data_IF_698205252489
#
_entry.id   IF_698205252489
#
_cell.length_a   1.000
_cell.length_b   1.000
_cell.length_c   1.000
_cell.angle_alpha   90.00
_cell.angle_beta   90.00
_cell.angle_gamma   90.00
#
_symmetry.space_group_name_H-M   'P 1'
#
loop_
_entity.id
_entity.type
_entity.pdbx_description
1 polymer ?
#
# COMPACT_ATOMS: atom_id res chain seq x y z
N UNK A 1 1.48 -28.66 6.99
CA UNK A 1 -0.03 -27.92 6.90
C UNK A 1 -1.04 -28.53 5.66
N UNK A 2 -1.82 -28.25 6.09
CA UNK A 2 -3.11 -28.90 5.25
C UNK A 2 -4.50 -27.76 4.93
N UNK A 3 -3.66 -26.86 3.96
CA UNK A 3 -3.83 -25.63 3.42
C UNK A 3 -5.41 -25.85 2.96
N UNK A 4 -6.06 -27.10 2.59
CA UNK A 4 -7.28 -27.39 1.59
C UNK A 4 -8.17 -27.33 3.26
N UNK A 5 -7.47 -28.14 3.97
CA UNK A 5 -8.34 -28.52 4.97
C UNK A 5 -9.39 -27.00 5.91
N UNK A 6 -8.14 -26.06 6.10
CA UNK A 6 -8.03 -25.32 6.47
C UNK A 6 -9.33 -24.23 5.86
N UNK A 7 -8.64 -23.94 4.37
CA UNK A 7 -9.68 -23.28 3.25
C UNK A 7 -11.03 -23.97 3.29
N UNK A 8 -11.12 -24.96 3.24
CA UNK A 8 -12.76 -25.11 3.49
C UNK A 8 -13.49 -25.25 4.91
N UNK A 9 -12.70 -25.45 5.84
CA UNK A 9 -13.20 -24.64 7.10
C UNK A 9 -13.91 -22.84 6.92
N UNK A 10 -12.56 -22.45 6.59
CA UNK A 10 -13.18 -20.89 6.55
C UNK A 10 -13.90 -20.53 5.96
N UNK A 11 -14.39 -21.29 4.42
CA UNK A 11 -15.44 -21.40 3.48
C UNK A 11 -16.74 -21.51 4.49
N UNK A 12 -16.89 -22.55 5.14
CA UNK A 12 -17.74 -22.97 5.81
C UNK A 12 -18.38 -21.76 7.40
N UNK A 13 -17.33 -21.15 7.30
CA UNK A 13 -17.59 -20.55 8.66
C UNK A 13 -18.09 -19.16 7.72
N UNK A 14 -17.03 -18.48 6.91
CA UNK A 14 -17.10 -17.16 5.98
C UNK A 14 -17.76 -17.32 4.65
N UNK A 15 -19.36 -17.67 4.61
CA UNK A 15 -19.61 -17.86 3.35
C UNK A 15 -20.05 -16.54 2.66
N UNK A 16 -19.46 -16.66 1.38
CA UNK A 16 -19.74 -15.36 0.18
C UNK A 16 -18.15 -14.41 0.72
N UNK A 17 -17.25 -14.44 1.71
CA UNK A 17 -16.53 -13.55 1.71
C UNK A 17 -15.42 -13.86 0.48
N UNK A 18 -15.36 -14.07 0.04
CA UNK A 18 -14.43 -14.45 -1.90
C UNK A 18 -13.05 -13.61 -1.80
N UNK A 19 -13.46 -12.07 -1.20
CA UNK A 19 -11.91 -11.59 -1.71
C UNK A 19 -10.86 -12.17 -0.43
N UNK A 20 -11.41 -12.22 1.28
CA UNK A 20 -11.16 -12.93 2.04
C UNK A 20 -10.44 -14.40 2.00
N UNK A 21 -11.04 -15.25 1.32
CA UNK A 21 -11.10 -16.56 1.27
C UNK A 21 -9.37 -16.74 0.17
N UNK A 22 -9.84 -16.12 -0.99
CA UNK A 22 -8.91 -15.74 -2.16
C UNK A 22 -7.39 -15.15 -1.26
N UNK A 23 -7.58 -14.46 -0.31
CA UNK A 23 -5.98 -13.37 0.00
C UNK A 23 -5.40 -14.97 0.77
N UNK A 24 -6.41 -15.47 1.95
CA UNK A 24 -5.99 -16.17 2.84
C UNK A 24 -5.31 -17.43 1.87
N UNK A 25 -6.19 -18.19 0.84
CA UNK A 25 -4.97 -19.02 0.04
C UNK A 25 -4.23 -19.04 -0.40
N UNK A 26 -3.71 -17.47 -1.07
CA UNK A 26 -2.83 -17.35 -1.92
C UNK A 26 -1.68 -17.23 -0.49
N UNK A 27 -1.69 -16.52 0.99
CA UNK A 27 -0.65 -16.39 1.76
C UNK A 27 -0.22 -17.71 2.29
N UNK A 28 -1.76 -18.67 2.50
CA UNK A 28 -1.26 -19.88 2.94
C UNK A 28 -0.14 -21.20 2.28
N UNK A 29 -0.56 -21.14 0.68
CA UNK A 29 0.00 -21.51 -0.24
C UNK A 29 1.64 -21.56 -0.30
N UNK A 30 1.30 -20.28 0.03
CA UNK A 30 3.20 -19.29 -0.28
C UNK A 30 4.28 -19.62 1.16
N UNK A 31 3.19 -20.02 2.24
CA UNK A 31 3.92 -20.19 3.49
C UNK A 31 4.48 -21.56 3.75
N UNK A 32 3.69 -22.44 3.21
CA UNK A 32 3.26 -24.21 3.79
C UNK A 32 4.66 -24.75 3.65
N UNK A 33 5.50 -24.77 3.04
CA UNK A 33 6.75 -25.10 2.56
C UNK A 33 7.43 -24.73 4.23
N UNK A 34 7.53 -23.55 4.90
CA UNK A 34 8.47 -22.74 5.61
C UNK A 34 7.55 -23.45 6.65
N UNK A 35 6.01 -23.39 6.99
CA UNK A 35 5.48 -23.71 7.60
C UNK A 35 5.41 -25.28 8.23
N UNK A 36 5.93 -26.30 7.19
CA UNK A 36 5.82 -27.84 7.93
C UNK A 36 7.65 -27.50 8.03
N UNK A 37 8.55 -26.94 8.23
CA UNK A 37 9.70 -27.02 8.70
C UNK A 37 10.12 -26.52 10.44
N UNK A 38 8.43 -25.84 10.95
CA UNK A 38 7.76 -25.67 11.96
C UNK A 38 7.42 -26.52 12.80
N UNK A 39 7.11 -27.30 13.47
CA UNK A 39 6.57 -28.26 14.44
C UNK A 39 5.27 -27.32 15.15
N UNK A 40 6.27 -26.54 15.65
CA UNK A 40 6.19 -25.73 17.10
C UNK A 40 4.83 -25.03 16.75
N UNK A 41 4.38 -24.42 15.38
CA UNK A 41 3.44 -23.80 14.53
C UNK A 41 2.55 -23.95 14.77
N UNK A 42 2.25 -25.83 14.15
CA UNK A 42 0.85 -26.42 14.51
C UNK A 42 0.48 -26.78 15.81
N UNK A 43 1.92 -27.09 16.75
CA UNK A 43 0.90 -27.13 18.53
C UNK A 43 0.40 -26.24 18.89
N UNK A 44 0.74 -25.05 18.56
CA UNK A 44 0.24 -23.41 18.66
C UNK A 44 -0.74 -23.27 18.01
N UNK A 45 -1.64 -23.73 17.05
CA UNK A 45 -2.84 -23.41 15.90
C UNK A 45 -2.40 -21.92 15.05
N UNK A 46 -1.15 -22.05 14.82
CA UNK A 46 -0.84 -20.04 14.61
C UNK A 46 -1.32 -19.79 13.22
N UNK A 47 -2.08 -20.95 12.49
CA UNK A 47 -2.32 -20.56 10.83
C UNK A 47 -3.98 -20.32 11.08
N UNK A 48 -4.65 -21.14 12.25
CA UNK A 48 -5.81 -21.22 12.88
C UNK A 48 -6.29 -19.78 13.31
N UNK A 49 -5.07 -19.60 14.03
CA UNK A 49 -5.35 -18.13 14.64
C UNK A 49 -5.15 -16.69 13.81
N UNK A 50 -4.11 -16.59 13.09
CA UNK A 50 -3.69 -15.53 12.00
C UNK A 50 -4.92 -15.67 10.99
N UNK A 51 -5.76 -16.64 10.44
CA UNK A 51 -6.51 -16.24 9.49
C UNK A 51 -7.90 -16.25 10.58
N UNK A 52 -7.78 -15.73 11.57
CA UNK A 52 -9.27 -15.00 11.62
C UNK A 52 -8.64 -13.37 12.61
N UNK A 53 -9.28 -12.30 12.35
CA UNK A 53 -9.58 -11.42 13.47
C UNK A 53 -9.55 -11.21 14.54
N UNK A 54 -8.44 -10.53 15.33
CA UNK A 54 -9.03 -10.43 16.69
C UNK A 54 -10.47 -9.82 16.67
N UNK A 55 -10.48 -8.97 16.37
CA UNK A 55 -11.83 -8.29 16.48
C UNK A 55 -12.12 -7.68 15.15
N UNK A 56 -13.54 -7.66 15.24
CA UNK A 56 -14.64 -6.57 14.10
C UNK A 56 -15.73 -5.42 14.83
N UNK A 57 -15.36 -4.43 14.37
CA UNK A 57 -16.15 -3.26 14.72
C UNK A 57 -17.03 -2.67 13.78
N UNK A 58 -18.49 -3.15 13.81
CA UNK A 58 -19.39 -2.71 12.99
C UNK A 58 -20.46 -1.67 13.65
N UNK A 59 -20.58 -0.75 13.03
CA UNK A 59 -21.05 0.43 13.50
C UNK A 59 -21.93 0.99 12.98
N UNK A 60 -23.17 1.86 12.67
CA UNK A 60 -23.99 2.40 12.02
C UNK A 60 -23.28 4.25 12.14
N UNK A 61 -23.71 4.73 10.84
CA UNK A 61 -22.54 5.90 10.54
C UNK A 61 -23.89 6.85 10.43
N UNK A 62 -24.92 7.56 11.15
CA UNK A 62 -25.58 8.44 10.46
C UNK A 62 -24.97 9.74 10.16
N UNK A 63 -25.74 10.75 9.41
CA UNK A 63 -25.27 11.62 9.09
C UNK A 63 -26.54 12.84 7.90
N UNK A 64 -26.27 14.24 7.90
CA UNK A 64 -27.62 14.90 7.63
C UNK A 64 -26.61 15.37 6.33
N UNK A 65 -27.20 15.69 5.01
CA UNK A 65 -26.51 16.58 4.10
C UNK A 65 -26.87 17.54 3.80
N UNK A 66 -26.48 18.47 3.00
CA UNK A 66 -26.53 19.96 2.90
C UNK A 66 -28.37 20.55 2.72
N UNK A 67 -28.84 19.68 1.97
CA UNK A 67 -30.18 19.78 2.41
C UNK A 67 -31.01 19.11 3.13
N UNK A 68 -30.33 18.72 4.21
CA UNK A 68 -31.24 18.12 5.46
C UNK A 68 -31.72 17.27 5.83
N UNK A 69 -31.42 16.04 4.19
CA UNK A 69 -31.67 14.78 4.31
C UNK A 69 -30.85 13.92 5.18
N UNK A 70 -31.50 13.27 5.94
CA UNK A 70 -30.81 12.23 6.89
C UNK A 70 -30.21 10.75 5.72
N UNK A 71 -29.12 10.42 6.13
CA UNK A 71 -28.49 9.03 5.67
C UNK A 71 -27.77 8.52 6.81
N UNK A 72 -27.69 6.88 6.30
CA UNK A 72 -27.30 6.13 7.20
C UNK A 72 -26.29 5.04 6.30
N UNK A 73 -25.02 5.40 6.54
CA UNK A 73 -23.93 4.48 6.26
C UNK A 73 -23.54 3.70 7.07
N UNK A 74 -22.41 2.33 6.72
CA UNK A 74 -22.13 1.47 7.88
C UNK A 74 -20.84 1.53 7.57
N UNK A 75 -20.35 1.86 9.17
CA UNK A 75 -18.78 1.98 9.25
C UNK A 75 -17.81 0.57 9.95
N UNK A 76 -17.11 0.09 9.52
CA UNK A 76 -16.26 -0.89 10.03
C UNK A 76 -14.97 -0.18 10.71
N UNK A 77 -14.40 -0.95 11.41
CA UNK A 77 -13.03 -1.16 11.88
C UNK A 77 -12.43 -2.92 12.60
N UNK A 78 -11.56 -3.50 11.09
CA UNK A 78 -10.90 -4.60 11.38
C UNK A 78 -9.73 -4.53 11.97
N UNK A 79 -9.73 -5.24 13.29
CA UNK A 79 -8.48 -5.28 13.91
C UNK A 79 -7.72 -6.83 14.19
N UNK A 80 -6.86 -6.53 12.75
CA UNK A 80 -6.57 -8.10 12.29
C UNK A 80 -5.90 -9.06 13.00
N UNK A 81 -5.20 -8.49 13.54
CA UNK A 81 -3.67 -8.79 14.22
C UNK A 81 -3.11 -7.77 15.22
N UNK A 82 -1.90 -7.53 16.62
CA UNK A 82 -1.26 -7.19 16.90
C UNK A 82 0.11 -8.01 17.57
N UNK A 83 0.28 -8.65 17.01
CA UNK A 83 1.58 -9.81 17.87
C UNK A 83 2.66 -9.00 17.99
N UNK A 84 2.69 -8.17 16.84
CA UNK A 84 4.28 -6.93 16.62
C UNK A 84 3.79 -5.40 16.76
N UNK A 85 3.12 -5.09 17.40
CA UNK A 85 2.29 -3.78 17.88
C UNK A 85 1.04 -3.81 17.61
N UNK A 86 0.27 -2.07 17.77
CA UNK A 86 -0.46 -2.03 17.39
C UNK A 86 -1.17 -2.14 16.18
N UNK A 87 -2.44 -2.42 16.16
CA UNK A 87 -3.18 -2.24 14.87
C UNK A 87 -2.48 -1.26 14.10
N UNK A 88 -2.71 -1.46 12.79
CA UNK A 88 -2.31 -0.25 11.67
C UNK A 88 -3.01 -0.62 10.74
N UNK A 89 -3.49 0.60 9.93
CA UNK A 89 -4.01 0.06 8.68
C UNK A 89 -5.05 1.42 8.29
N UNK A 90 -5.07 1.87 6.90
CA UNK A 90 -5.86 2.85 6.78
C UNK A 90 -7.75 2.54 6.43
N UNK A 91 -8.41 3.98 6.73
CA UNK A 91 -9.94 3.91 6.40
C UNK A 91 -9.96 4.42 4.86
N UNK A 92 -10.86 3.42 4.54
CA UNK A 92 -11.24 3.45 3.32
C UNK A 92 -12.76 4.00 3.26
N UNK A 93 -13.05 5.11 2.31
CA UNK A 93 -14.35 5.50 2.25
C UNK A 93 -15.12 5.44 0.62
N UNK A 94 -15.38 4.28 0.04
CA UNK A 94 -16.27 4.12 -0.98
C UNK A 94 -17.32 2.58 -0.98
N UNK A 95 -18.07 3.46 -2.22
CA UNK A 95 -19.37 2.52 -2.07
C UNK A 95 -19.30 1.21 -2.41
N UNK A 96 -18.00 0.28 -1.93
CA UNK A 96 -18.28 -0.86 -2.47
C UNK A 96 -17.42 -1.41 -1.56
N UNK A 97 -17.33 -1.06 0.00
CA UNK A 97 -16.64 -1.08 1.33
C UNK A 97 -17.72 -2.33 1.67
N UNK A 98 -17.13 -3.26 2.16
CA UNK A 98 -17.68 -4.22 2.65
C UNK A 98 -17.18 -5.27 4.05
N UNK A 99 -17.38 -6.21 4.43
CA UNK A 99 -16.46 -7.15 5.29
C UNK A 99 -15.71 -7.86 4.60
N UNK A 100 -15.94 -8.26 3.81
CA UNK A 100 -14.71 -9.11 3.12
C UNK A 100 -13.86 -8.55 2.46
N UNK A 101 -13.46 -7.27 2.13
CA UNK A 101 -12.85 -6.60 1.73
C UNK A 101 -11.94 -5.67 2.78
N UNK A 102 -12.80 -5.56 3.65
CA UNK A 102 -11.65 -4.45 5.18
C UNK A 102 -11.20 -6.16 5.48
N UNK A 103 -11.37 -7.39 5.61
CA UNK A 103 -11.20 -8.26 6.25
C UNK A 103 -9.71 -9.15 5.66
N UNK A 104 -9.67 -8.92 4.05
CA UNK A 104 -9.06 -9.14 2.91
C UNK A 104 -7.29 -7.78 3.44
N UNK A 105 -7.97 -6.59 3.37
CA UNK A 105 -7.26 -5.65 3.46
C UNK A 105 -6.34 -5.93 4.63
N UNK A 106 -7.16 -6.32 5.60
CA UNK A 106 -6.40 -5.94 6.99
C UNK A 106 -5.24 -7.01 7.64
N UNK A 107 -5.56 -8.80 6.38
CA UNK A 107 -4.89 -9.56 6.57
C UNK A 107 -3.50 -9.23 6.01
N UNK A 108 -4.23 -8.26 4.82
CA UNK A 108 -2.47 -8.34 3.43
C UNK A 108 -1.68 -7.14 4.26
N UNK A 109 -2.75 -6.27 5.03
CA UNK A 109 -1.92 -5.00 6.46
C UNK A 109 -0.70 -5.88 7.18
N UNK A 110 -1.53 -6.93 7.80
CA UNK A 110 -0.60 -7.26 8.90
C UNK A 110 0.75 -8.21 8.17
N UNK A 111 1.10 -8.86 6.82
CA UNK A 111 2.32 -9.19 6.47
C UNK A 111 2.90 -8.01 6.46
N UNK A 112 2.53 -7.00 5.24
CA UNK A 112 2.97 -5.49 4.72
C UNK A 112 3.46 -4.99 5.70
N UNK A 113 2.88 -4.38 7.14
CA UNK A 113 3.66 -4.16 8.39
C UNK A 113 4.61 -4.79 8.92
N UNK A 114 4.09 -6.22 8.85
CA UNK A 114 5.92 -6.88 9.77
C UNK A 114 7.16 -7.04 8.96
N UNK A 115 7.05 -6.51 7.47
CA UNK A 115 8.01 -6.46 6.69
C UNK A 115 9.24 -5.26 6.61
N UNK A 116 8.41 -3.84 7.33
CA UNK A 116 9.19 -2.87 7.44
C UNK A 116 9.76 -3.21 8.62
N UNK A 117 10.21 -3.60 9.84
CA UNK A 117 10.72 -3.74 10.97
C UNK A 117 9.92 -3.23 11.91
N UNK A 118 8.90 -2.10 11.95
CA UNK A 118 8.59 -1.34 13.18
C UNK A 118 7.28 -2.65 13.48
N UNK A 119 7.14 -1.73 14.82
CA UNK A 119 6.40 -2.33 15.61
C UNK A 119 4.87 -2.06 15.40
N UNK A 120 4.23 -2.33 14.30
CA UNK A 120 2.82 -1.98 13.47
C UNK A 120 1.98 -3.73 13.72
N UNK A 121 0.84 -4.01 14.13
CA UNK A 121 0.18 -5.03 13.64
C UNK A 121 -0.63 -4.42 12.28
N UNK A 122 -1.33 -5.31 11.77
CA UNK A 122 -2.60 -5.13 11.14
C UNK A 122 -4.39 -4.98 10.95
N UNK A 123 -4.25 -4.47 10.52
CA UNK A 123 -5.87 -3.38 10.79
C UNK A 123 -6.30 -2.45 9.63
N UNK A 124 -7.61 -2.48 9.22
CA UNK A 124 -8.58 -1.93 7.89
C UNK A 124 -9.69 -1.35 8.40
N UNK A 125 -9.86 -0.39 8.22
CA UNK A 125 -11.44 0.38 8.46
C UNK A 125 -12.16 0.72 7.40
N UNK A 126 -13.28 1.20 7.27
CA UNK A 126 -13.80 2.01 6.08
C UNK A 126 -15.40 2.02 6.36
N UNK A 127 -16.10 2.59 5.01
CA UNK A 127 -17.38 2.70 5.34
C UNK A 127 -18.36 2.83 3.84
N UNK A 128 -19.09 2.46 3.44
CA UNK A 128 -20.05 2.25 1.92
C UNK A 128 -20.40 3.79 1.95
N UNK A 129 -19.28 5.09 2.46
CA UNK A 129 -19.60 6.40 1.56
C UNK A 129 -18.61 6.54 0.69
N UNK A 130 -19.18 7.82 0.11
CA UNK A 130 -18.60 7.57 -0.92
C UNK A 130 -17.98 9.47 -1.11
N UNK A 131 -16.89 10.07 -0.85
CA UNK A 131 -16.99 11.72 -0.65
C UNK A 131 -16.69 12.21 -1.73
N UNK A 132 -16.95 11.70 -3.05
CA UNK A 132 -16.56 12.43 -4.51
C UNK A 132 -18.55 13.07 -4.49
N UNK A 133 -17.95 14.07 -4.89
CA UNK A 133 -18.88 14.99 -5.31
C UNK A 133 -19.59 15.85 -3.55
N UNK A 134 -19.14 15.48 -2.63
CA UNK A 134 -19.81 15.71 -1.93
C UNK A 134 -19.01 17.22 -1.41
N UNK A 135 -19.86 18.14 -0.18
CA UNK A 135 -19.17 19.18 0.39
C UNK A 135 -18.56 18.86 1.40
N UNK A 136 -17.43 19.86 1.68
CA UNK A 136 -16.86 19.41 2.71
C UNK A 136 -17.35 19.78 4.01
N UNK A 137 -18.48 20.46 4.36
CA UNK A 137 -19.22 20.06 5.19
C UNK A 137 -20.10 18.87 5.25
N UNK A 138 -20.47 18.19 4.42
CA UNK A 138 -21.18 16.99 4.51
C UNK A 138 -19.93 15.70 4.95
N UNK A 139 -18.74 15.86 3.84
CA UNK A 139 -17.64 15.25 4.66
C UNK A 139 -17.07 15.48 5.89
N UNK A 140 -17.12 16.70 6.76
CA UNK A 140 -16.89 16.67 7.92
C UNK A 140 -17.89 16.12 8.76
N UNK A 141 -19.17 16.19 8.95
CA UNK A 141 -20.35 15.87 9.36
C UNK A 141 -20.36 14.34 9.46
N UNK A 142 -20.14 13.43 8.22
CA UNK A 142 -19.71 12.34 7.97
C UNK A 142 -18.13 11.73 8.91
N UNK A 143 -17.61 12.31 8.77
CA UNK A 143 -15.91 12.18 9.64
C UNK A 143 -16.35 12.43 11.21
N UNK A 144 -17.16 12.79 11.53
CA UNK A 144 -17.19 13.36 12.86
C UNK A 144 -18.47 12.09 13.61
N UNK A 145 -19.03 12.10 12.56
CA UNK A 145 -20.32 10.84 13.01
C UNK A 145 -19.69 9.33 12.88
N UNK A 146 -18.40 9.13 12.14
CA UNK A 146 -17.63 7.96 12.29
C UNK A 146 -16.95 7.50 13.09
N UNK A 147 -16.27 8.81 13.73
CA UNK A 147 -15.51 9.07 14.73
C UNK A 147 -15.92 8.67 15.58
N UNK A 148 -17.19 9.39 16.37
CA UNK A 148 -18.18 9.15 17.52
C UNK A 148 -18.28 7.34 18.19
N UNK A 149 -18.43 6.56 17.24
CA UNK A 149 -18.36 5.56 17.17
C UNK A 149 -17.11 4.41 17.42
N UNK A 150 -15.78 4.93 16.54
CA UNK A 150 -14.49 4.54 16.36
C UNK A 150 -13.59 4.85 16.99
N UNK A 151 -13.70 5.63 18.10
CA UNK A 151 -12.68 6.57 19.31
C UNK A 151 -12.19 5.92 20.38
N UNK A 152 -13.40 5.02 20.93
CA UNK A 152 -13.16 3.83 21.84
C UNK A 152 -12.18 2.73 21.18
N UNK A 153 -11.98 2.49 20.47
CA UNK A 153 -11.65 1.49 20.04
C UNK A 153 -10.00 1.29 19.41
N UNK A 154 -9.55 2.98 18.98
CA UNK A 154 -8.42 3.23 18.53
C UNK A 154 -7.42 4.12 19.63
N UNK A 155 -6.36 3.97 19.23
CA UNK A 155 -5.42 5.29 20.29
C UNK A 155 -4.03 4.76 19.83
N UNK A 156 -2.63 5.64 20.26
CA UNK A 156 -1.30 5.60 20.23
C UNK A 156 -1.15 4.37 20.20
N UNK A 157 -1.31 3.32 21.36
CA UNK A 157 -0.41 2.10 21.17
C UNK A 157 -1.65 1.14 21.24
N UNK A 158 -2.53 1.35 20.65
CA UNK A 158 -3.64 0.08 20.42
C UNK A 158 -4.20 -0.12 19.06
N UNK A 159 -4.63 0.81 17.85
CA UNK A 159 -5.34 0.74 16.96
C UNK A 159 -4.94 2.44 16.44
N UNK A 160 -3.62 2.29 15.22
CA UNK A 160 -3.58 3.80 14.63
C UNK A 160 -4.50 3.49 13.08
N UNK A 161 -5.28 4.14 13.12
CA UNK A 161 -5.92 4.80 11.19
C UNK A 161 -4.54 5.46 10.56
N UNK A 162 -5.04 5.36 9.43
CA UNK A 162 -4.68 6.00 8.11
C UNK A 162 -5.53 6.48 7.05
N UNK A 163 -5.15 7.26 5.95
CA UNK A 163 -6.25 7.34 5.24
C UNK A 163 -6.01 6.08 4.10
N UNK A 164 -6.65 5.97 2.91
CA UNK A 164 -6.80 5.02 2.22
C UNK A 164 -7.67 5.59 0.99
N UNK A 165 -8.30 4.80 0.07
CA UNK A 165 -8.74 5.43 -1.27
C UNK A 165 -10.41 6.46 -0.35
N UNK A 166 -10.46 7.20 -1.04
CA UNK A 166 -12.08 8.28 -0.33
C UNK A 166 -11.14 9.26 0.70
N UNK A 167 -10.13 8.86 1.46
CA UNK A 167 -9.72 9.17 2.72
C UNK A 167 -8.17 9.76 2.66
N UNK A 168 -8.11 10.83 2.66
CA UNK A 168 -7.14 12.05 2.11
C UNK A 168 -6.56 12.56 3.76
N UNK A 169 -6.16 14.00 3.22
CA UNK A 169 -5.71 14.85 4.33
C UNK A 169 -6.50 15.52 5.38
N UNK A 170 -7.81 15.73 4.50
CA UNK A 170 -8.81 16.71 5.11
C UNK A 170 -9.31 15.33 6.10
N UNK A 171 -9.97 14.21 5.50
CA UNK A 171 -11.09 13.37 5.86
C UNK A 171 -9.63 12.98 7.26
N UNK A 172 -8.70 12.95 7.35
CA UNK A 172 -7.73 12.21 8.04
C UNK A 172 -8.06 13.66 9.70
N UNK A 173 -7.86 15.07 8.67
CA UNK A 173 -7.79 16.11 9.27
C UNK A 173 -9.61 15.89 10.74
N UNK A 174 -10.06 15.78 9.85
CA UNK A 174 -11.52 15.72 10.51
C UNK A 174 -12.17 14.65 11.55
N UNK A 175 -11.39 13.27 10.99
CA UNK A 175 -11.83 12.33 12.05
C UNK A 175 -10.53 12.57 13.10
N UNK A 176 -9.24 13.13 13.09
CA UNK A 176 -8.37 13.16 14.36
C UNK A 176 -8.80 14.38 15.38
N UNK A 177 -9.63 15.51 14.59
CA UNK A 177 -10.33 16.72 15.16
C UNK A 177 -11.39 16.21 16.27
N UNK A 178 -12.05 14.93 15.61
CA UNK A 178 -13.19 14.88 16.42
C UNK A 178 -12.69 13.76 17.54
N UNK A 179 -11.55 12.68 17.04
CA UNK A 179 -11.07 12.08 18.28
C UNK A 179 -10.69 12.87 19.50
N UNK A 180 -9.79 13.92 19.03
CA UNK A 180 -9.03 14.72 20.06
C UNK A 180 -10.39 15.01 20.76
N UNK A 181 -11.47 15.60 20.75
CA UNK A 181 -12.14 16.15 21.01
C UNK A 181 -12.84 15.36 22.21
N UNK A 182 -13.19 14.18 21.43
CA UNK A 182 -13.71 12.56 22.10
C UNK A 182 -13.10 12.40 23.51
N UNK A 183 -12.09 11.92 23.50
CA UNK A 183 -10.97 11.51 23.77
C UNK A 183 -10.33 12.86 25.21
N UNK A 184 -9.98 13.87 24.60
CA UNK A 184 -9.47 14.81 25.65
C UNK A 184 -8.38 14.63 25.39
N UNK A 185 -7.59 14.01 24.45
CA UNK A 185 -6.18 14.06 24.12
C UNK A 185 -5.11 14.66 22.73
N UNK A 186 -4.21 14.54 22.83
CA UNK A 186 -3.56 15.39 21.56
C UNK A 186 -2.36 14.22 21.72
N UNK A 187 -2.45 12.85 20.66
CA UNK A 187 -1.74 12.07 20.72
C UNK A 187 -1.58 11.54 19.29
N UNK A 188 -0.48 10.54 18.64
CA UNK A 188 -0.37 9.86 17.43
C UNK A 188 -1.22 9.27 17.18
N UNK A 189 -2.94 9.29 17.50
CA UNK A 189 -3.74 8.42 17.48
C UNK A 189 -3.98 7.65 15.97
N UNK A 190 -3.68 8.92 14.54
CA UNK A 190 -3.84 8.55 13.16
C UNK A 190 -2.58 9.27 12.91
N UNK A 191 -2.03 8.60 11.14
CA UNK A 191 -1.59 9.03 10.61
C UNK A 191 -1.67 9.69 9.36
N UNK A 192 -0.68 10.54 8.94
CA UNK A 192 -1.12 10.61 7.55
C UNK A 192 -2.04 12.54 7.94
N UNK A 193 -2.10 12.70 8.57
CA UNK A 193 -2.23 14.32 9.40
C UNK A 193 -1.38 14.90 8.65
N UNK A 194 -2.03 16.58 8.90
CA UNK A 194 -1.06 17.58 8.57
C UNK A 194 -0.11 18.22 9.55
N UNK A 195 0.88 18.65 8.86
CA UNK A 195 2.26 18.85 9.71
C UNK A 195 2.17 19.61 10.96
N UNK A 196 1.18 20.98 10.49
CA UNK A 196 0.91 21.83 11.73
C UNK A 196 0.16 20.74 12.94
N UNK A 197 -0.04 19.62 13.26
CA UNK A 197 -0.53 18.90 13.97
C UNK A 197 -0.53 17.51 13.75
N UNK A 198 0.64 17.07 13.93
CA UNK A 198 1.98 16.00 13.96
C UNK A 198 2.05 14.98 13.00
N UNK A 199 1.77 15.44 11.64
CA UNK A 199 2.43 15.32 10.83
C UNK A 199 3.78 14.64 10.16
N UNK A 200 4.19 13.45 9.61
CA UNK A 200 5.57 13.65 9.03
C UNK A 200 5.56 14.25 8.00
N UNK A 201 6.83 14.66 7.66
CA UNK A 201 7.49 15.31 6.20
C UNK A 201 7.50 13.90 5.55
N UNK A 202 7.54 14.37 4.23
CA UNK A 202 7.33 12.87 2.98
C UNK A 202 6.64 12.69 2.82
N UNK A 203 5.61 12.54 3.89
CA UNK A 203 4.71 11.29 3.75
C UNK A 203 3.89 11.59 1.89
N UNK A 204 3.79 12.14 1.48
CA UNK A 204 2.94 12.16 0.00
C UNK A 204 3.61 11.11 -1.07
N UNK A 205 5.08 11.70 -0.94
CA UNK A 205 6.27 10.98 -1.74
C UNK A 205 6.52 9.66 -0.96
N UNK A 206 6.25 9.43 -0.02
CA UNK A 206 6.74 8.24 0.52
C UNK A 206 6.75 6.69 -0.06
N UNK A 207 5.52 6.79 -0.85
CA UNK A 207 5.21 5.01 -1.61
C UNK A 207 6.38 5.20 -2.33
N UNK A 208 6.04 6.39 -3.56
CA UNK A 208 7.11 6.41 -4.95
C UNK A 208 8.76 6.25 -4.25
N UNK A 209 9.06 7.45 -3.25
CA UNK A 209 10.62 6.93 -2.81
C UNK A 209 11.04 5.47 -2.10
N UNK A 210 10.07 4.87 -1.10
CA UNK A 210 10.41 3.57 -1.08
C UNK A 210 10.69 2.73 -2.07
N UNK A 211 9.33 2.57 -3.37
CA UNK A 211 9.45 1.88 -3.91
C UNK A 211 10.62 2.01 -4.85
N UNK A 212 11.14 3.33 -5.36
CA UNK A 212 12.56 3.33 -5.88
C UNK A 212 14.25 2.95 -5.25
N UNK A 213 14.09 2.88 -3.92
CA UNK A 213 15.02 2.82 -3.08
C UNK A 213 15.07 1.01 -3.15
N UNK A 214 14.01 0.38 -2.90
CA UNK A 214 13.40 -1.23 -3.10
C UNK A 214 14.30 -1.67 -4.54
N UNK A 215 14.00 -0.40 -6.01
CA UNK A 215 14.38 -0.79 -6.88
C UNK A 215 15.99 -0.84 -7.18
N UNK A 216 16.66 0.37 -6.18
CA UNK A 216 17.76 0.73 -6.69
C UNK A 216 18.77 -0.42 -5.91
N UNK A 217 17.99 -1.13 -4.55
CA UNK A 217 18.50 -2.22 -3.82
C UNK A 217 18.46 -3.88 -5.24
N UNK A 218 17.25 -3.76 -5.59
CA UNK A 218 17.45 -5.25 -6.73
C UNK A 218 18.93 -5.12 -7.53
N UNK A 219 18.38 -3.65 -8.27
CA UNK A 219 19.93 -3.18 -9.49
C UNK A 219 21.03 -3.21 -8.49
N UNK A 220 21.35 -3.15 -7.06
CA UNK A 220 22.88 -3.20 -6.44
C UNK A 220 22.64 -5.08 -6.46
N UNK A 221 21.87 -5.82 -5.63
CA UNK A 221 21.74 -7.37 -5.72
C UNK A 221 22.08 -7.80 -7.03
N UNK A 222 21.88 -7.58 -7.86
CA UNK A 222 21.95 -7.89 -9.63
C UNK A 222 23.20 -7.26 -10.38
N UNK A 223 23.88 -6.58 -9.68
CA UNK A 223 25.14 -5.66 -10.12
C UNK A 223 24.55 -4.45 -11.13
N UNK A 224 23.20 -4.27 -11.42
CA UNK A 224 22.86 -3.63 -12.36
C UNK A 224 23.09 -2.13 -11.75
N UNK A 225 23.05 -1.27 -12.85
CA UNK A 225 23.63 0.54 -12.27
C UNK A 225 22.02 0.77 -12.70
N UNK A 226 21.41 1.39 -11.25
CA UNK A 226 20.06 2.19 -11.61
C UNK A 226 20.32 3.49 -12.50
N UNK A 227 22.08 3.94 -12.85
CA UNK A 227 21.65 5.31 -13.42
C UNK A 227 22.10 5.20 -14.86
N UNK A 228 21.33 5.68 -15.46
CA UNK A 228 20.64 6.33 -16.86
C UNK A 228 19.40 5.01 -17.53
N UNK A 229 19.27 3.99 -16.64
CA UNK A 229 17.87 2.99 -17.09
C UNK A 229 16.64 3.44 -17.25
N UNK A 230 16.08 3.55 -18.21
CA UNK A 230 15.17 3.90 -18.44
C UNK A 230 13.37 3.12 -17.68
N UNK A 231 12.51 4.05 -17.11
CA UNK A 231 11.50 3.67 -16.87
C UNK A 231 10.48 4.04 -16.66
N UNK A 232 9.28 2.86 -17.18
CA UNK A 232 7.74 3.46 -17.73
C UNK A 232 6.84 3.06 -15.97
N UNK A 233 5.82 4.10 -16.09
CA UNK A 233 5.25 4.37 -14.74
C UNK A 233 4.11 4.61 -15.31
N UNK A 234 3.05 4.00 -14.34
CA UNK A 234 1.59 4.32 -14.91
C UNK A 234 1.13 5.72 -13.44
N UNK A 235 -0.45 5.99 -14.40
CA UNK A 235 -0.80 7.48 -13.26
C UNK A 235 0.28 8.64 -13.57
N UNK A 236 -0.27 9.63 -12.55
CA UNK A 236 0.15 10.73 -12.21
C UNK A 236 0.10 11.25 -10.97
N UNK A 237 -0.80 10.67 -10.30
CA UNK A 237 -0.78 10.95 -8.52
C UNK A 237 0.51 10.57 -7.92
N UNK A 238 0.34 11.10 -6.25
CA UNK A 238 1.68 10.92 -5.27
C UNK A 238 2.33 9.80 -5.87
N UNK A 239 2.08 8.62 -5.32
CA UNK A 239 2.97 7.73 -6.15
C UNK A 239 4.04 7.55 -7.03
N UNK A 240 3.16 7.94 -8.76
CA UNK A 240 3.60 8.25 -9.91
C UNK A 240 4.21 9.29 -9.50
N UNK A 241 4.14 10.58 -8.91
CA UNK A 241 5.21 11.98 -8.90
C UNK A 241 6.44 11.84 -8.17
N UNK A 242 6.30 10.58 -7.11
CA UNK A 242 7.13 10.16 -6.24
C UNK A 242 8.22 9.75 -6.87
N UNK A 243 7.74 8.53 -7.77
CA UNK A 243 8.61 7.73 -8.17
C UNK A 243 9.16 7.98 -9.54
N UNK A 244 8.88 9.45 -10.04
CA UNK A 244 9.48 10.32 -11.01
C UNK A 244 10.93 11.28 -10.43
N UNK A 245 9.84 11.57 -9.48
CA UNK A 245 11.15 12.66 -8.60
C UNK A 245 12.23 11.47 -7.74
N UNK A 246 12.41 10.81 -7.32
CA UNK A 246 13.22 9.57 -6.46
C UNK A 246 14.00 9.43 -7.66
N UNK A 247 13.56 8.49 -8.85
CA UNK A 247 14.25 8.45 -9.77
C UNK A 247 15.39 8.78 -10.32
N UNK A 248 15.07 10.40 -10.94
CA UNK A 248 15.60 11.37 -11.08
C UNK A 248 16.98 11.70 -10.51
N UNK A 249 16.40 11.58 -8.85
CA UNK A 249 17.76 12.16 -8.55
C UNK A 249 18.50 11.46 -7.64
N UNK A 250 18.54 9.72 -8.17
CA UNK A 250 18.86 8.72 -8.26
C UNK A 250 19.90 8.42 -10.05
N UNK A 251 19.55 9.36 -10.99
CA UNK A 251 19.57 9.08 -11.83
C UNK A 251 19.38 8.25 -13.23
N UNK A 252 18.29 7.74 -13.11
CA UNK A 252 17.14 7.15 -13.51
C UNK A 252 16.59 8.15 -14.61
N UNK A 253 15.54 7.56 -15.73
CA UNK A 253 14.98 8.15 -16.51
C UNK A 253 14.11 7.87 -16.31
N UNK A 254 12.73 8.41 -15.92
CA UNK A 254 11.31 8.36 -16.27
C UNK A 254 10.10 9.03 -17.27
N UNK A 255 10.26 7.70 -17.96
CA UNK A 255 9.86 8.26 -19.32
C UNK A 255 8.36 8.36 -20.20
N UNK A 256 7.20 7.29 -19.32
CA UNK A 256 5.56 7.65 -19.14
C UNK A 256 4.70 8.06 -17.79
N UNK A 257 3.91 8.87 -18.50
CA UNK A 257 2.55 8.69 -17.29
C UNK A 257 1.49 8.44 -17.76
N UNK A 258 0.59 7.92 -17.12
CA UNK A 258 -0.48 7.48 -17.90
C UNK A 258 -1.81 7.73 -16.74
N UNK A 259 -3.14 7.94 -17.55
CA UNK A 259 -4.49 8.10 -16.95
C UNK A 259 -5.70 7.40 -18.00
N UNK A 260 -6.43 7.93 -17.36
CA UNK A 260 -7.99 7.13 -17.95
C UNK A 260 -8.14 7.10 -19.42
N UNK A 261 -7.29 8.36 -19.58
CA UNK A 261 -7.50 8.97 -21.30
C UNK A 261 -6.31 8.49 -22.71
N UNK A 262 -5.60 7.69 -21.69
CA UNK A 262 -4.30 6.84 -22.37
C UNK A 262 -2.78 7.00 -21.57
N UNK A 263 -1.68 7.24 -22.24
CA UNK A 263 -0.43 7.34 -21.74
C UNK A 263 0.25 8.42 -22.11
N UNK A 264 1.21 9.03 -21.75
CA UNK A 264 1.99 10.04 -22.54
C UNK A 264 3.59 9.55 -22.51
N UNK A 265 4.06 9.26 -23.56
CA UNK A 265 5.57 9.03 -23.36
C UNK A 265 6.67 10.68 -23.69
N UNK A 266 7.20 10.33 -22.81
CA UNK A 266 8.42 11.18 -22.69
C UNK A 266 10.04 10.97 -22.83
N UNK A 267 10.32 11.45 -24.61
CA UNK A 267 11.64 10.30 -24.04
C UNK A 267 13.36 11.56 -23.87
N UNK A 268 12.36 12.94 -23.28
CA UNK A 268 13.64 13.91 -22.74
C UNK A 268 13.46 13.02 -20.78
N UNK A 269 12.68 12.35 -20.83
CA UNK A 269 12.62 11.85 -19.32
C UNK A 269 11.31 13.04 -19.11
N UNK A 270 10.27 12.65 -17.57
CA UNK A 270 9.62 13.61 -17.16
C UNK A 270 10.65 13.85 -15.80
N UNK A 271 11.76 14.64 -15.37
CA UNK A 271 12.95 15.18 -14.98
C UNK A 271 13.37 16.87 -14.28
N UNK A 272 12.69 17.53 -15.34
CA UNK A 272 13.01 19.04 -14.31
C UNK A 272 11.06 19.81 -13.59
N UNK A 273 11.55 21.08 -12.72
CA UNK A 273 10.45 21.07 -11.75
C UNK A 273 9.44 21.52 -12.68
N UNK A 274 9.63 22.21 -13.97
CA UNK A 274 8.27 22.47 -14.72
C UNK A 274 7.32 21.03 -15.14
N UNK A 275 8.37 19.60 -15.31
CA UNK A 275 7.47 18.45 -15.67
C UNK A 275 6.83 18.14 -14.41
N UNK A 276 7.67 17.75 -13.23
CA UNK A 276 6.96 17.91 -11.80
C UNK A 276 6.03 18.57 -11.28
N UNK A 277 5.88 19.76 -11.78
CA UNK A 277 4.82 20.64 -11.26
C UNK A 277 3.96 20.41 -12.32
N UNK A 278 3.83 19.91 -13.61
CA UNK A 278 2.60 19.98 -14.42
C UNK A 278 2.27 18.49 -14.24
N UNK A 279 2.67 17.37 -13.56
CA UNK A 279 1.96 16.34 -12.70
C UNK A 279 0.90 17.08 -11.28
N UNK A 280 1.76 18.03 -11.00
CA UNK A 280 0.49 17.83 -9.59
C UNK A 280 -0.40 18.85 -10.42
N UNK A 281 -0.42 20.03 -11.36
CA UNK A 281 -1.47 20.46 -12.23
C UNK A 281 -2.24 19.61 -12.35
N UNK A 282 -1.82 18.53 -13.47
CA UNK A 282 -2.74 17.45 -14.08
C UNK A 282 -3.83 16.62 -12.31
N UNK A 283 -2.91 16.85 -11.19
CA UNK A 283 -3.51 15.88 -10.35
C UNK A 283 -4.40 17.16 -9.40
N UNK A 284 -4.44 18.13 -9.51
CA UNK A 284 -4.93 19.40 -9.04
C UNK A 284 -6.61 19.66 -9.64
N UNK A 285 -6.18 19.55 -11.10
CA UNK A 285 -7.13 20.17 -12.23
C UNK A 285 -8.67 18.74 -11.76
N UNK A 286 -8.55 17.39 -11.20
CA UNK A 286 -9.70 16.59 -11.03
C UNK A 286 -10.30 15.93 -12.50
N UNK A 287 -9.64 15.86 -13.61
CA UNK A 287 -9.85 15.79 -14.74
C UNK A 287 -9.63 14.65 -15.69
N UNK A 288 -8.25 14.27 -14.31
CA UNK A 288 -7.86 12.44 -14.91
C UNK A 288 -7.48 12.32 -16.58
N UNK A 289 -6.97 13.65 -17.37
CA UNK A 289 -6.59 14.00 -18.49
C UNK A 289 -5.27 13.94 -18.86
N UNK A 290 -4.29 13.08 -18.93
CA UNK A 290 -3.09 13.15 -18.99
C UNK A 290 -2.39 13.63 -20.50
N UNK A 291 -3.74 13.85 -21.62
CA UNK A 291 -2.89 14.51 -22.71
C UNK A 291 -2.00 16.04 -22.52
N UNK A 292 -3.07 16.37 -21.58
CA UNK A 292 -2.74 18.10 -21.36
C UNK A 292 -1.59 18.31 -21.05
N UNK A 293 -0.46 16.79 -19.95
CA UNK A 293 1.26 17.13 -20.40
C UNK A 293 1.81 17.06 -21.90
N UNK A 294 1.22 16.56 -22.81
CA UNK A 294 1.80 16.26 -24.43
C UNK A 294 1.56 17.53 -24.65
N UNK A 295 0.26 18.16 -24.50
CA UNK A 295 0.29 19.85 -24.89
C UNK A 295 1.44 20.80 -24.78
N UNK A 296 1.50 20.45 -23.54
CA UNK A 296 2.90 21.46 -22.66
C UNK A 296 3.97 21.44 -22.94
N UNK A 297 4.64 20.05 -23.07
CA UNK A 297 5.65 19.48 -23.64
C UNK A 297 5.99 19.10 -25.20
N UNK A 298 6.33 19.77 -26.13
CA UNK A 298 6.39 19.68 -27.46
C UNK A 298 6.73 18.34 -27.87
N UNK A 299 8.09 17.75 -27.22
CA UNK A 299 8.84 16.46 -27.50
C UNK A 299 7.88 15.07 -27.21
N UNK A 300 6.89 15.29 -25.85
CA UNK A 300 6.11 14.38 -25.13
C UNK A 300 5.18 14.02 -26.22
N UNK A 301 4.67 12.44 -26.85
CA UNK A 301 3.67 11.64 -26.89
C UNK A 301 2.59 11.05 -26.76
N UNK A 302 1.25 12.03 -26.61
CA UNK A 302 0.48 10.96 -26.50
C UNK A 302 -0.17 9.80 -26.83
N UNK A 303 -0.58 8.74 -26.23
CA UNK A 303 -1.36 7.70 -27.10
C UNK A 303 -2.83 7.22 -26.25
N UNK A 304 -3.63 7.75 -27.03
CA UNK A 304 -5.36 7.58 -26.47
C UNK A 304 -5.45 6.02 -26.47
N UNK A 305 -5.87 6.05 -25.11
CA UNK A 305 -6.38 4.03 -25.25
C UNK A 305 -5.44 3.38 -24.70
N UNK A 306 -4.35 3.57 -25.10
CA UNK A 306 -3.10 2.84 -24.80
C UNK A 306 -2.67 2.80 -23.16
N UNK A 307 -1.64 1.92 -22.83
CA UNK A 307 -1.25 1.46 -21.55
C UNK A 307 0.78 2.15 -22.01
N UNK A 308 0.95 1.97 -20.91
CA UNK A 308 3.02 2.68 -21.03
C UNK A 308 3.52 1.30 -21.21
N UNK A 309 2.95 -0.03 -20.86
CA UNK A 309 3.77 -1.01 -21.25
C UNK A 309 4.21 -1.35 -22.47
N UNK A 310 3.44 -0.93 -23.36
CA UNK A 310 4.26 -1.38 -25.05
C UNK A 310 5.59 -0.44 -25.08
N UNK A 311 5.88 0.67 -23.97
CA UNK A 311 6.99 0.92 -24.52
C UNK A 311 8.16 0.24 -24.16
N UNK A 312 9.39 0.54 -24.96
CA UNK A 312 10.72 -0.18 -24.65
C UNK A 312 11.39 0.32 -23.47
N UNK A 313 11.25 -0.20 -22.55
CA UNK A 313 12.33 0.33 -21.41
C UNK A 313 12.96 -0.80 -20.68
N UNK A 314 13.61 -0.27 -19.56
CA UNK A 314 14.78 -0.93 -18.32
C UNK A 314 14.32 -1.38 -17.52
N UNK A 315 12.82 -0.40 -16.98
CA UNK A 315 12.38 -0.71 -15.61
C UNK A 315 10.58 -0.37 -15.94
N UNK A 316 9.67 -1.06 -15.61
CA UNK A 316 8.19 -1.15 -15.40
C UNK A 316 7.81 -1.26 -13.66
N UNK A 317 7.18 0.37 -13.81
CA UNK A 317 6.77 0.45 -11.95
C UNK A 317 5.14 0.53 -12.32
N UNK A 318 4.46 -0.21 -12.13
CA UNK A 318 2.72 0.19 -11.91
C UNK A 318 2.45 1.19 -10.79
N UNK A 319 1.67 2.07 -11.11
CA UNK A 319 1.87 3.38 -9.70
C UNK A 319 0.16 3.17 -9.85
N UNK A 320 -0.67 3.56 -10.39
CA UNK A 320 -1.71 4.10 -10.96
C UNK A 320 -2.85 3.38 -10.09
N UNK A 321 -3.32 2.13 -10.75
CA UNK A 321 -4.82 1.42 -9.91
C UNK A 321 -4.23 0.09 -9.52
N UNK A 322 -5.25 -0.96 -9.01
CA UNK A 322 -5.23 -2.45 -8.94
C UNK A 322 -5.38 -3.30 -10.24
N UNK A 323 -5.17 -4.22 -10.71
CA UNK A 323 -5.21 -4.93 -11.74
C UNK A 323 -5.33 -3.77 -13.11
N UNK A 324 -4.39 -3.14 -12.83
CA UNK A 324 -3.47 -2.50 -14.30
C UNK A 324 -2.89 -2.83 -15.13
N UNK A 325 -1.93 -3.97 -14.79
CA UNK A 325 -1.25 -4.63 -15.59
C UNK A 325 -2.01 -6.04 -16.02
N UNK A 326 -2.07 -6.42 -17.21
CA UNK A 326 -2.40 -8.09 -17.51
C UNK A 326 -1.32 -8.57 -17.61
N UNK A 327 -1.81 -10.67 -18.07
CA UNK A 327 -0.87 -11.58 -18.60
C UNK A 327 -0.24 -11.01 -19.93
N UNK A 328 -0.78 -10.23 -20.79
CA UNK A 328 -0.86 -10.05 -21.99
C UNK A 328 0.65 -8.67 -21.87
N UNK A 329 0.17 -8.00 -20.80
CA UNK A 329 1.17 -6.90 -20.65
C UNK A 329 2.90 -7.28 -20.29
N UNK A 330 2.45 -8.37 -19.10
CA UNK A 330 3.55 -9.06 -18.96
C UNK A 330 4.23 -9.97 -19.98
N UNK A 331 3.61 -10.47 -20.96
CA UNK A 331 4.57 -10.97 -21.89
C UNK A 331 5.41 -9.92 -22.98
N UNK A 332 4.62 -8.68 -23.23
CA UNK A 332 4.57 -7.85 -24.00
C UNK A 332 5.80 -7.04 -23.91
N UNK A 333 6.38 -6.74 -21.85
CA UNK A 333 7.31 -6.35 -21.33
C UNK A 333 8.79 -7.33 -21.54
N UNK A 334 8.14 -8.88 -21.20
CA UNK A 334 9.60 -9.56 -21.16
C UNK A 334 9.96 -9.36 -23.08
N UNK A 335 8.83 -9.60 -23.85
CA UNK A 335 9.34 -9.49 -25.04
C UNK A 335 9.88 -7.87 -25.47
N UNK A 336 9.97 -7.01 -24.64
CA UNK A 336 10.65 -6.30 -24.82
C UNK A 336 11.84 -5.94 -24.01
N UNK A 337 12.65 -6.97 -23.56
CA UNK A 337 13.32 -6.62 -22.40
C UNK A 337 13.55 -6.14 -21.24
N UNK A 338 12.46 -5.77 -20.98
CA UNK A 338 12.09 -5.47 -19.27
C UNK A 338 12.72 -6.29 -18.46
N UNK A 339 14.08 -5.09 -17.20
CA UNK A 339 14.50 -6.09 -16.87
C UNK A 339 13.95 -6.50 -15.08
N UNK A 340 13.48 -5.37 -14.44
CA UNK A 340 12.91 -5.26 -13.25
C UNK A 340 11.29 -4.89 -13.26
N UNK A 341 10.78 -5.65 -12.98
CA UNK A 341 9.26 -4.84 -12.85
C UNK A 341 9.20 -5.02 -11.02
N UNK A 342 8.19 -4.12 -11.20
CA UNK A 342 8.21 -3.50 -9.72
C UNK A 342 6.65 -2.82 -9.21
N UNK A 343 6.19 -3.99 -8.47
CA UNK A 343 4.74 -3.52 -7.91
C UNK A 343 4.54 -2.06 -7.74
N UNK A 344 4.10 -0.81 -7.85
CA UNK A 344 4.34 0.28 -6.68
C UNK A 344 3.09 0.93 -6.38
N UNK A 345 1.91 0.21 -6.81
CA UNK A 345 0.25 0.40 -6.78
C UNK A 345 0.09 -1.13 -6.37
N UNK A 346 -0.88 -1.03 -5.14
CA UNK A 346 -1.22 -2.21 -4.16
C UNK A 346 -2.28 -2.93 -5.77
N UNK A 347 -1.84 -4.30 -5.73
CA UNK A 347 -2.02 -5.47 -6.32
C UNK A 347 -1.72 -4.77 -7.76
N UNK A 348 -0.91 -3.91 -8.36
CA UNK A 348 -0.67 -3.52 -9.79
C UNK A 348 -0.77 -4.44 -10.88
N UNK A 349 -0.63 -5.23 -10.82
CA UNK A 349 -0.50 -6.65 -11.48
C UNK A 349 -1.69 -7.71 -11.19
N UNK A 350 -2.31 -7.84 -12.55
CA UNK A 350 -3.16 -9.57 -11.71
C UNK A 350 -2.57 -11.07 -11.26
N UNK A 351 -3.16 -11.39 -11.20
CA UNK A 351 -2.29 -12.73 -10.34
C UNK A 351 -1.85 -13.45 -11.88
N UNK A 352 -2.44 -14.03 -12.99
CA UNK A 352 -1.99 -14.35 -13.94
C UNK A 352 -0.63 -13.56 -14.39
N UNK A 353 -0.35 -11.98 -14.65
CA UNK A 353 0.76 -11.34 -14.78
C UNK A 353 1.89 -11.87 -14.04
N UNK A 354 1.56 -11.89 -12.40
CA UNK A 354 2.53 -11.92 -11.40
C UNK A 354 3.50 -13.42 -11.60
N UNK A 355 2.30 -14.65 -11.84
CA UNK A 355 2.70 -15.70 -12.23
C UNK A 355 3.87 -15.95 -13.39
N UNK A 356 3.32 -15.15 -14.65
CA UNK A 356 4.02 -15.22 -15.84
C UNK A 356 5.35 -14.73 -15.46
N UNK A 357 5.56 -13.59 -14.65
CA UNK A 357 6.91 -13.05 -14.02
C UNK A 357 7.48 -14.32 -13.37
N UNK A 358 7.03 -14.42 -12.23
CA UNK A 358 8.31 -15.67 -11.49
C UNK A 358 8.04 -16.63 -12.34
N UNK A 359 7.29 -17.09 -13.15
CA UNK A 359 7.87 -18.63 -14.37
C UNK A 359 8.99 -18.19 -15.05
N UNK A 360 8.98 -16.62 -15.65
CA UNK A 360 9.94 -16.33 -16.08
C UNK A 360 11.40 -15.99 -15.65
N UNK A 361 10.89 -16.07 -14.54
CA UNK A 361 11.82 -15.97 -13.42
C UNK A 361 12.75 -14.34 -13.24
N UNK A 362 11.50 -13.60 -14.38
CA UNK A 362 12.47 -12.14 -14.24
C UNK A 362 12.16 -11.12 -12.68
N UNK A 363 12.80 -10.36 -12.41
CA UNK A 363 13.03 -9.68 -11.57
C UNK A 363 11.70 -9.02 -10.93
N UNK A 364 10.52 -9.69 -10.38
CA UNK A 364 9.36 -8.63 -10.48
C UNK A 364 9.44 -9.17 -8.71
N UNK A 365 8.77 -7.74 -8.36
CA UNK A 365 9.17 -7.58 -7.09
C UNK A 365 7.24 -7.39 -6.78
N UNK A 366 6.86 -7.79 -5.89
CA UNK A 366 5.32 -7.60 -5.13
C UNK A 366 4.91 -6.00 -4.46
N UNK A 367 4.13 -5.87 -4.47
CA UNK A 367 3.43 -4.23 -4.00
C UNK A 367 3.53 -4.46 -2.37
N UNK A 368 3.37 -5.05 -1.96
CA UNK A 368 3.56 -5.58 -0.09
C UNK A 368 5.05 -5.35 0.00
N UNK A 369 5.95 -5.15 -0.92
CA UNK A 369 7.49 -4.80 -0.25
C UNK A 369 7.94 -3.48 -1.08
N UNK A 370 7.36 -3.75 -2.31
CA UNK A 370 8.04 -2.59 -2.90
C UNK A 370 6.72 -0.74 -2.62
N UNK A 371 5.73 -1.27 -2.30
CA UNK A 371 5.09 0.22 -1.62
C UNK A 371 4.85 -0.01 -0.45
N UNK A 372 5.87 -0.93 0.43
CA UNK A 372 5.62 -0.34 2.09
C UNK A 372 6.39 1.08 2.76
N UNK A 373 7.04 2.08 1.76
CA UNK A 373 7.62 3.34 1.98
C UNK A 373 6.24 4.40 2.40
N UNK A 374 4.97 3.81 2.00
CA UNK A 374 3.90 5.14 2.88
C UNK A 374 3.63 4.35 3.80
N UNK A 375 3.60 3.02 4.77
CA UNK A 375 3.13 2.53 5.97
C UNK A 375 4.92 2.64 6.44
N UNK A 376 5.94 2.61 5.88
CA UNK A 376 7.32 2.83 6.96
C UNK A 376 7.04 4.22 7.71
N UNK A 377 6.98 5.15 6.53
CA UNK A 377 6.83 6.79 7.31
C UNK A 377 5.32 6.93 7.79
N UNK A 378 4.39 6.12 7.64
CA UNK A 378 3.48 6.04 9.17
C UNK A 378 4.12 5.96 9.97
N UNK A 379 4.50 4.41 10.48
CA UNK A 379 5.01 4.58 11.34
C UNK A 379 6.37 5.20 12.20
N UNK A 380 7.22 5.73 10.96
CA UNK A 380 7.75 6.34 11.32
C UNK A 380 6.94 8.15 11.61
N UNK A 381 6.14 8.47 11.89
CA UNK A 381 5.30 9.20 12.14
C UNK A 381 4.53 9.74 13.66
N UNK A 382 4.56 7.87 13.64
CA UNK A 382 4.15 7.17 14.96
C UNK A 382 5.17 7.46 16.33
N UNK A 383 6.21 7.23 15.70
CA UNK A 383 7.44 7.29 16.18
C UNK A 383 8.17 9.12 16.85
N UNK A 384 7.66 9.49 15.85
CA UNK A 384 7.58 11.32 16.21
C UNK A 384 6.73 11.85 16.96
N UNK A 385 5.63 11.41 16.84
CA UNK A 385 4.23 11.69 17.72
C UNK A 385 4.36 10.97 18.92
N UNK A 386 5.32 9.79 19.58
CA UNK A 386 5.25 9.29 20.62
C UNK A 386 6.65 10.02 21.44
N UNK A 387 7.66 10.67 20.53
CA UNK A 387 8.69 11.76 21.00
C UNK A 387 8.29 12.61 21.51
N UNK A 388 7.33 13.26 21.15
CA UNK A 388 6.52 14.79 20.76
C UNK A 388 7.81 15.53 19.91
N UNK A 389 8.61 14.96 19.07
CA UNK A 389 9.44 15.94 17.94
C UNK A 389 9.02 15.50 16.64
N UNK A 390 9.81 16.53 15.43
CA UNK A 390 9.37 15.99 14.13
C UNK A 390 10.95 16.52 13.76
N UNK A 391 11.21 15.21 13.06
CA UNK A 391 12.48 15.11 12.07
C UNK A 391 12.54 16.01 10.91
N UNK A 392 13.32 16.47 10.21
CA UNK A 392 13.63 17.07 8.74
C UNK A 392 13.22 16.00 7.59
N UNK A 393 13.16 16.86 7.13
CA UNK A 393 13.06 15.96 5.35
C UNK A 393 14.12 14.73 5.34
N UNK A 394 15.54 15.30 5.23
CA UNK A 394 16.63 14.31 5.17
C UNK A 394 16.54 13.54 6.61
N UNK A 395 16.25 13.36 7.60
CA UNK A 395 16.14 12.26 8.72
C UNK A 395 15.31 11.72 8.26
N UNK A 396 14.01 11.72 7.76
CA UNK A 396 12.85 10.71 7.41
C UNK A 396 13.22 10.08 6.17
N UNK A 397 13.79 10.89 5.22
CA UNK A 397 14.29 9.94 4.13
C UNK A 397 15.54 8.93 4.50
N UNK A 398 16.63 9.42 4.99
CA UNK A 398 17.53 8.61 5.34
C UNK A 398 16.96 7.21 5.94
N UNK A 399 15.73 7.45 7.21
CA UNK A 399 15.39 6.00 7.79
C UNK A 399 14.52 5.72 6.79
N UNK A 400 13.86 5.93 5.59
CA UNK A 400 12.95 5.64 5.07
C UNK A 400 14.01 4.25 3.92
N UNK A 401 14.72 4.83 3.60
CA UNK A 401 15.78 4.47 2.75
C UNK A 401 16.10 3.34 3.48
N UNK A 402 16.71 3.00 4.96
CA UNK A 402 17.15 2.51 5.75
C UNK A 402 15.87 1.04 5.91
N UNK A 403 14.45 1.19 6.31
CA UNK A 403 13.54 0.40 6.03
C UNK A 403 13.49 -0.36 4.83
N UNK A 404 13.44 0.13 3.80
CA UNK A 404 13.38 -0.26 2.28
C UNK A 404 14.63 -1.55 2.30
N UNK A 405 15.41 -0.56 2.66
CA UNK A 405 17.20 -1.88 2.72
C UNK A 405 16.62 -3.04 3.26
N UNK A 406 16.04 -3.18 4.46
CA UNK A 406 15.96 -4.13 5.24
C UNK A 406 14.54 -5.03 4.55
N UNK A 407 13.46 -4.21 4.11
CA UNK A 407 12.47 -5.19 3.84
C UNK A 407 13.42 -6.12 2.53
N UNK A 408 14.06 -5.24 1.60
CA UNK A 408 14.61 -5.56 0.77
C UNK A 408 15.64 -7.32 1.08
N UNK A 409 16.45 -6.83 2.11
CA UNK A 409 17.09 -7.99 2.67
C UNK A 409 16.39 -9.40 3.42
N UNK A 410 14.97 -8.89 3.55
CA UNK A 410 14.39 -9.73 3.80
C UNK A 410 13.60 -11.00 3.06
N UNK A 411 13.62 -10.31 1.88
CA UNK A 411 12.75 -10.40 0.66
C UNK A 411 13.81 -11.61 0.05
N UNK A 412 15.45 -11.00 0.34
CA UNK A 412 16.15 -11.54 -0.73
C UNK A 412 16.90 -13.09 -0.06
N UNK A 413 16.73 -12.93 1.77
CA UNK A 413 17.03 -14.07 2.39
C UNK A 413 16.34 -15.44 2.46
N UNK A 414 14.48 -14.72 2.68
CA UNK A 414 13.55 -16.11 2.41
C UNK A 414 13.29 -16.01 0.76
N UNK A 415 13.58 -15.78 -0.34
CA UNK A 415 12.97 -15.74 -1.47
C UNK A 415 14.37 -16.27 -2.12
N UNK A 416 15.21 -16.72 -1.57
CA UNK A 416 16.60 -17.35 -2.13
C UNK A 416 16.01 -18.34 -3.14
N UNK A 417 16.27 -18.41 -4.12
CA UNK A 417 15.90 -20.31 -5.02
C UNK A 417 17.09 -20.47 -5.97
N UNK A 418 18.10 -20.68 -5.94
CA UNK A 418 19.65 -20.86 -6.18
C UNK A 418 20.33 -19.50 -6.64
N UNK A 419 20.18 -19.21 -8.07
CA UNK A 419 20.85 -17.95 -8.58
C UNK A 419 19.70 -16.93 -8.64
N UNK A 420 18.07 -17.25 -8.76
CA UNK A 420 16.95 -16.55 -8.53
C UNK A 420 16.56 -16.65 -7.32
N UNK A 421 16.01 -14.95 -7.04
CA UNK A 421 15.53 -14.42 -6.32
C UNK A 421 14.01 -14.06 -5.94
N UNK A 422 13.07 -15.02 -5.90
CA UNK A 422 11.56 -15.01 -5.79
C UNK A 422 10.85 -14.19 -4.78
N UNK A 423 10.68 -12.78 -5.05
CA UNK A 423 10.48 -11.60 -4.39
C UNK A 423 9.42 -11.76 -3.68
N UNK A 424 8.35 -12.29 -4.53
CA UNK A 424 7.07 -12.34 -4.64
C UNK A 424 7.04 -13.81 -2.84
N UNK A 425 7.29 -14.99 -2.89
CA UNK A 425 7.80 -16.20 -2.11
C UNK A 425 8.45 -15.42 -0.86
N UNK A 426 9.91 -14.19 -0.97
CA UNK A 426 10.62 -13.87 -0.12
C UNK A 426 9.63 -13.00 0.90
N UNK A 427 8.68 -11.88 0.08
CA UNK A 427 8.06 -11.24 1.30
C UNK A 427 6.89 -11.64 2.13
N UNK A 428 6.22 -12.93 1.59
CA UNK A 428 5.05 -13.78 2.08
C UNK A 428 5.69 -14.31 3.45
N UNK A 429 7.05 -15.31 3.03
CA UNK A 429 7.60 -15.86 3.83
C UNK A 429 8.13 -15.11 5.14
N UNK A 430 8.69 -13.83 4.51
CA UNK A 430 9.31 -13.38 5.83
C UNK A 430 8.53 -12.45 6.39
N UNK A 431 7.34 -11.88 5.70
CA UNK A 431 6.09 -11.88 6.60
C UNK A 431 5.70 -12.46 7.43
N UNK A 432 5.30 -13.59 6.93
CA UNK A 432 4.46 -14.63 7.17
C UNK A 432 5.25 -14.81 9.18
N UNK A 433 6.96 -15.13 9.04
CA UNK A 433 7.56 -15.86 10.05
C UNK A 433 8.02 -14.87 11.42
N UNK A 434 7.53 -13.52 10.83
CA UNK A 434 7.74 -12.51 11.86
C UNK A 434 6.97 -12.69 12.76
N UNK A 435 5.83 -12.52 11.97
CA UNK A 435 4.11 -12.63 12.87
C UNK A 435 4.08 -13.93 13.45
N UNK A 436 4.40 -14.64 12.89
CA UNK A 436 4.15 -16.58 13.62
C UNK A 436 4.78 -16.72 14.98
N UNK A 437 6.24 -16.21 14.54
CA UNK A 437 7.05 -16.07 15.56
C UNK A 437 6.49 -15.30 16.94
N UNK A 438 6.33 -14.18 16.94
CA UNK A 438 5.75 -13.19 17.80
C UNK A 438 4.35 -14.04 18.46
N UNK A 439 3.51 -14.31 17.72
CA UNK A 439 2.38 -15.36 17.94
C UNK A 439 2.48 -16.35 19.44
N UNK A 440 3.64 -17.24 18.70
CA UNK A 440 4.30 -18.42 19.69
C UNK A 440 4.61 -17.73 20.77
N UNK A 441 5.72 -16.72 20.89
CA UNK A 441 6.49 -16.33 21.77
C UNK A 441 5.15 -16.03 23.21
N UNK A 442 4.38 -15.02 22.37
CA UNK A 442 3.37 -14.53 23.75
C UNK A 442 1.99 -15.65 23.69
N UNK A 443 2.41 -16.77 23.27
CA UNK A 443 1.40 -17.67 23.53
C UNK A 443 0.07 -18.14 23.26
N UNK A 444 -0.89 -18.73 23.81
CA UNK A 444 -2.39 -18.55 23.44
C UNK A 444 -3.03 -17.72 24.20
N UNK A 445 -3.57 -16.60 23.36
CA UNK A 445 -3.90 -15.41 24.52
C UNK A 445 -5.37 -15.11 23.57
#
# INVERSE_FOLDING_TARGET
MKSAEILASLEAKHPGEKEFLQAVKEVLLSVEEVYNQHPEFEKAAIIERLVEPDRIITFRVPWIDDAGKVHVNIGYRVQFNNAIGPYKGGIRFHPSVNLSILKFLGFEQTFKNALTTLPMGGGKGGADFSPKGRSDREIMTFCQSFMRELWRHIGPDTDVPAGDIGVGGREVAYMYGQYKRLANEHTGTMTGKGFTFGGSRLRPESTGFGAVYFVQHICKQHGIDLKGKTVAISGFGNVAWGVAKKATELGAKVVTISGPDGYVYDPDGINTPEKFQAMLDLRSSGNDVVSDYAKKFPNAQFFAGKKPWEQKVDIAMPCATQNEMNEEDAKLLHANGVTIVAETSNMGCTAEAAEYFVEKKMLFAPGKAVNAGGVATSGLEMTQNAMHLSWTNEEVDAKLHQIMSDIHEQCVKNGREGDYINYVKGANVAGFLKVAQAMLEQGVI
#
